data_IF_145200225528
#
_entry.id   IF_145200225528
#
_cell.length_a   1.000
_cell.length_b   1.000
_cell.length_c   1.000
_cell.angle_alpha   90.00
_cell.angle_beta   90.00
_cell.angle_gamma   90.00
#
_symmetry.space_group_name_H-M   'P 1'
#
loop_
_entity.id
_entity.type
_entity.pdbx_description
1 polymer ?
#
# COMPACT_ATOMS: atom_id res chain seq x y z
N UNK A 1 12.40 -5.01 3.23
CA UNK A 1 11.57 -3.85 3.26
C UNK A 1 10.07 -4.16 3.00
N UNK A 2 9.14 -4.21 3.65
CA UNK A 2 7.64 -4.83 2.88
C UNK A 2 6.42 -4.19 3.59
N UNK A 3 6.36 -3.28 2.66
CA UNK A 3 5.15 -2.61 2.59
C UNK A 3 3.73 -2.94 1.91
N UNK A 4 2.55 -2.06 2.40
CA UNK A 4 1.30 -2.68 1.95
C UNK A 4 1.45 -3.07 0.75
N UNK A 5 1.57 -2.13 -0.39
CA UNK A 5 1.94 -2.69 -2.38
C UNK A 5 2.33 -4.49 -2.06
N UNK A 6 3.65 -4.55 -1.41
CA UNK A 6 4.45 -5.86 -1.64
C UNK A 6 3.64 -6.92 -1.03
N UNK A 7 3.08 -6.62 -0.01
CA UNK A 7 2.50 -7.71 0.87
C UNK A 7 0.93 -8.39 -0.20
N UNK A 8 0.00 -7.08 -0.83
CA UNK A 8 -0.50 -7.16 -1.08
C UNK A 8 -0.67 -8.11 -2.44
N UNK A 9 0.72 -8.12 -3.19
CA UNK A 9 1.30 -8.57 -4.75
C UNK A 9 1.74 -9.72 -4.49
N UNK A 10 2.23 -10.36 -2.92
CA UNK A 10 2.50 -11.62 -2.41
C UNK A 10 1.45 -12.33 -2.42
N UNK A 11 0.58 -12.03 -1.41
CA UNK A 11 -0.78 -12.50 -1.31
C UNK A 11 -1.61 -13.11 -2.80
N UNK A 12 -1.52 -12.26 -3.36
CA UNK A 12 -2.25 -12.42 -4.81
C UNK A 12 -1.47 -13.26 -5.60
N UNK A 13 -0.02 -12.82 -5.67
CA UNK A 13 0.18 -13.87 -6.52
C UNK A 13 1.03 -15.14 -6.43
N UNK A 14 0.41 -15.28 -4.52
CA UNK A 14 1.00 -17.04 -3.93
C UNK A 14 -0.39 -17.63 -4.17
N UNK A 15 -1.59 -17.28 -4.44
CA UNK A 15 -2.71 -17.56 -5.05
C UNK A 15 -3.24 -17.82 -6.51
N UNK A 16 -2.49 -17.47 -7.68
CA UNK A 16 -2.23 -17.41 -8.51
C UNK A 16 -3.49 -16.83 -9.49
N UNK A 17 -3.88 -15.48 -8.78
CA UNK A 17 -5.00 -15.00 -9.03
C UNK A 17 -4.22 -12.89 -9.44
N UNK A 18 -5.25 -12.26 -10.21
CA UNK A 18 -5.06 -11.04 -10.63
C UNK A 18 -5.32 -10.24 -9.05
N UNK A 19 -4.83 -9.05 -8.88
CA UNK A 19 -5.45 -8.08 -7.99
C UNK A 19 -7.13 -8.09 -8.21
N UNK A 20 -8.00 -7.79 -6.93
CA UNK A 20 -9.65 -8.18 -7.75
C UNK A 20 -10.03 -6.38 -7.14
N UNK A 21 -11.38 -6.14 -6.80
CA UNK A 21 -11.89 -5.19 -6.61
C UNK A 21 -11.56 -4.47 -5.21
N UNK A 22 -11.24 -5.40 -4.47
CA UNK A 22 -11.10 -5.21 -2.53
C UNK A 22 -9.87 -4.97 -2.81
N UNK A 23 -8.65 -5.52 -3.34
CA UNK A 23 -7.18 -5.18 -3.49
C UNK A 23 -6.88 -3.96 -4.22
N UNK A 24 -7.92 -3.61 -5.16
CA UNK A 24 -7.57 -1.98 -5.96
C UNK A 24 -8.16 -0.99 -4.56
N UNK A 25 -9.22 -1.41 -3.82
CA UNK A 25 -9.73 -0.55 -3.17
C UNK A 25 -8.59 0.08 -1.94
N UNK A 26 -7.94 -0.99 -1.72
CA UNK A 26 -7.18 -1.29 -0.71
C UNK A 26 -5.48 -0.13 -1.12
N UNK A 27 -5.34 -0.59 -2.55
CA UNK A 27 -4.32 0.44 -2.70
C UNK A 27 -4.92 1.97 -2.82
N UNK A 28 -6.02 2.62 -3.27
CA UNK A 28 -7.02 3.41 -3.28
C UNK A 28 -6.65 4.15 -2.10
N UNK A 29 -6.96 3.67 -0.64
CA UNK A 29 -6.84 3.98 0.77
C UNK A 29 -5.36 4.40 1.29
N UNK A 30 -4.63 3.29 0.67
CA UNK A 30 -3.20 3.16 0.67
C UNK A 30 -2.87 4.93 0.20
N UNK A 31 -2.41 5.33 -1.31
CA UNK A 31 -2.34 6.11 -1.96
C UNK A 31 -3.08 7.60 -1.37
N UNK A 32 -4.46 7.63 -1.09
CA UNK A 32 -5.31 8.32 -0.83
C UNK A 32 -4.21 9.01 0.83
N UNK A 33 -3.72 8.98 1.54
CA UNK A 33 -2.88 8.62 2.67
C UNK A 33 -1.25 9.45 2.14
N UNK A 34 -0.97 8.96 0.77
CA UNK A 34 0.22 8.76 0.79
C UNK A 34 1.31 10.19 1.12
N UNK A 35 0.24 10.99 0.71
CA UNK A 35 1.01 12.65 1.37
C UNK A 35 1.29 13.10 2.83
N UNK A 36 -0.52 12.61 3.02
CA UNK A 36 0.27 13.17 4.76
C UNK A 36 1.32 12.12 5.42
N UNK A 37 0.93 10.63 4.94
CA UNK A 37 2.25 9.95 5.83
C UNK A 37 3.76 10.13 5.59
N UNK A 38 4.02 11.35 4.27
CA UNK A 38 5.30 11.98 3.89
C UNK A 38 5.71 13.15 4.74
N UNK A 39 4.66 14.03 4.66
CA UNK A 39 4.29 15.05 5.31
C UNK A 39 4.71 14.88 6.98
N UNK A 40 4.39 13.47 7.64
CA UNK A 40 4.13 13.00 8.87
C UNK A 40 5.62 13.04 9.49
N UNK A 41 6.55 11.89 8.00
CA UNK A 41 7.97 11.38 8.13
C UNK A 41 8.46 12.91 8.28
N UNK A 42 8.40 13.84 7.61
CA UNK A 42 9.43 15.08 7.64
C UNK A 42 9.25 15.86 8.96
N UNK A 43 8.42 15.94 9.38
CA UNK A 43 8.54 16.51 10.81
C UNK A 43 8.58 15.59 11.98
N UNK A 44 9.00 14.54 11.61
CA UNK A 44 9.68 13.90 12.66
C UNK A 44 11.32 13.81 12.45
N UNK A 45 11.47 13.70 11.35
CA UNK A 45 12.78 13.97 11.02
C UNK A 45 13.68 15.30 11.12
N UNK A 46 12.40 16.20 10.93
CA UNK A 46 13.19 17.94 11.06
C UNK A 46 13.25 18.29 12.46
#
# INVERSE_FOLDING_TARGET
MRDLVTNLIRNYDSSGRYLDRDAIDSLKSYFETGTARVAVATLING
#
